data_IF_627492137960
#
_entry.id   IF_627492137960
#
_cell.length_a   1.000
_cell.length_b   1.000
_cell.length_c   1.000
_cell.angle_alpha   90.00
_cell.angle_beta   90.00
_cell.angle_gamma   90.00
#
_symmetry.space_group_name_H-M   'P 1'
#
loop_
_entity.id
_entity.type
_entity.pdbx_description
1 polymer ?
#
# COMPACT_ATOMS: atom_id res chain seq x y z
N UNK A 1 -24.41 -62.73 -83.37
CA UNK A 1 -24.15 -63.66 -82.22
C UNK A 1 -23.66 -62.72 -80.74
N UNK A 2 -24.89 -62.21 -80.38
CA UNK A 2 -24.74 -60.94 -79.77
C UNK A 2 -25.07 -61.56 -77.64
N UNK A 3 -23.63 -60.98 -77.52
CA UNK A 3 -24.16 -61.71 -75.78
C UNK A 3 -24.66 -60.68 -75.13
N UNK A 4 -25.71 -60.82 -74.25
CA UNK A 4 -26.44 -59.72 -73.50
C UNK A 4 -25.51 -59.91 -72.18
N UNK A 5 -25.15 -58.97 -71.87
CA UNK A 5 -24.37 -59.13 -70.23
C UNK A 5 -25.30 -58.18 -69.57
N UNK A 6 -25.92 -58.80 -68.62
CA UNK A 6 -27.20 -58.24 -67.61
C UNK A 6 -26.02 -58.28 -66.56
N UNK A 7 -26.58 -56.69 -66.43
CA UNK A 7 -25.93 -56.13 -65.12
C UNK A 7 -26.61 -55.81 -64.20
N UNK A 8 -26.85 -56.87 -62.91
CA UNK A 8 -26.98 -56.47 -61.70
C UNK A 8 -27.12 -55.25 -61.11
N UNK A 9 -28.00 -54.63 -60.76
CA UNK A 9 -28.74 -53.25 -59.98
C UNK A 9 -28.13 -53.84 -58.25
N UNK A 10 -27.68 -53.85 -57.49
CA UNK A 10 -27.00 -54.03 -56.20
C UNK A 10 -26.58 -53.25 -55.67
N UNK A 11 -27.19 -51.77 -56.11
CA UNK A 11 -27.29 -50.43 -55.48
C UNK A 11 -28.08 -50.56 -54.35
N UNK A 12 -28.20 -50.76 -52.74
CA UNK A 12 -28.60 -50.26 -51.97
C UNK A 12 -28.54 -50.48 -50.61
N UNK A 13 -27.17 -50.56 -49.95
CA UNK A 13 -26.68 -50.66 -48.62
C UNK A 13 -25.58 -50.14 -47.80
N UNK A 14 -25.52 -48.98 -48.27
CA UNK A 14 -24.23 -48.44 -47.34
C UNK A 14 -24.87 -47.01 -47.02
N UNK A 15 -25.99 -46.67 -46.78
CA UNK A 15 -26.55 -45.47 -46.11
C UNK A 15 -27.25 -45.45 -44.41
N UNK A 16 -26.98 -46.56 -43.51
CA UNK A 16 -26.98 -46.42 -41.81
C UNK A 16 -25.79 -46.71 -40.74
N UNK A 17 -24.89 -46.15 -41.20
CA UNK A 17 -23.71 -45.90 -39.83
C UNK A 17 -23.54 -44.70 -39.52
N UNK A 18 -24.50 -43.56 -39.18
CA UNK A 18 -25.01 -42.37 -39.07
C UNK A 18 -24.77 -42.29 -37.48
N UNK A 19 -23.28 -42.51 -37.19
CA UNK A 19 -23.01 -42.51 -35.69
C UNK A 19 -22.54 -40.68 -35.39
N UNK A 20 -23.73 -40.10 -35.39
CA UNK A 20 -23.51 -38.55 -34.65
C UNK A 20 -23.12 -38.54 -33.62
N UNK A 21 -21.52 -38.83 -33.67
CA UNK A 21 -21.05 -38.61 -32.42
C UNK A 21 -21.42 -37.14 -32.03
N UNK A 22 -22.01 -36.63 -30.14
CA UNK A 22 -22.32 -36.16 -29.56
C UNK A 22 -20.96 -35.09 -29.80
N UNK A 23 -21.16 -33.60 -30.24
CA UNK A 23 -20.42 -32.83 -30.07
C UNK A 23 -19.47 -32.62 -28.87
N UNK A 24 -18.46 -32.88 -29.05
CA UNK A 24 -17.73 -32.83 -27.94
C UNK A 24 -17.39 -31.15 -27.15
N UNK A 25 -17.95 -31.48 -26.19
CA UNK A 25 -18.19 -29.93 -25.68
C UNK A 25 -16.77 -29.84 -25.00
N UNK A 26 -16.62 -28.65 -25.31
CA UNK A 26 -15.42 -28.35 -24.63
C UNK A 26 -15.92 -27.79 -23.60
N UNK A 27 -14.64 -28.25 -22.63
CA UNK A 27 -14.45 -28.20 -20.75
C UNK A 27 -14.98 -26.70 -20.59
N UNK A 28 -15.46 -26.47 -19.66
CA UNK A 28 -16.32 -25.68 -19.24
C UNK A 28 -14.69 -24.32 -18.67
N UNK A 29 -15.22 -22.78 -19.52
CA UNK A 29 -14.17 -21.83 -18.70
C UNK A 29 -14.14 -22.23 -17.33
N UNK A 30 -12.99 -22.42 -16.72
CA UNK A 30 -12.48 -22.35 -15.33
C UNK A 30 -11.73 -21.00 -15.04
N UNK A 31 -11.80 -20.37 -13.86
CA UNK A 31 -11.16 -19.30 -13.15
C UNK A 31 -10.21 -19.78 -12.43
N UNK A 32 -8.64 -20.11 -12.05
CA UNK A 32 -7.96 -20.74 -11.60
C UNK A 32 -7.46 -19.50 -10.29
N UNK A 33 -7.47 -18.06 -10.81
CA UNK A 33 -7.96 -17.22 -9.82
C UNK A 33 -9.17 -17.15 -8.99
N UNK A 34 -9.27 -17.03 -7.77
CA UNK A 34 -9.93 -17.10 -6.56
C UNK A 34 -11.24 -15.78 -6.92
N UNK A 35 -12.19 -16.28 -6.50
CA UNK A 35 -13.26 -14.60 -6.94
C UNK A 35 -12.97 -14.09 -5.42
N UNK A 36 -12.90 -12.86 -5.42
CA UNK A 36 -12.22 -11.96 -4.36
C UNK A 36 -11.13 -11.66 -3.95
N UNK A 37 -10.49 -12.60 -4.87
CA UNK A 37 -9.00 -11.98 -4.76
C UNK A 37 -8.05 -10.76 -4.08
N UNK A 38 -7.89 -10.46 -3.22
CA UNK A 38 -7.38 -8.70 -2.96
C UNK A 38 -5.70 -8.97 -3.17
N UNK A 39 -5.44 -7.94 -3.82
CA UNK A 39 -4.31 -7.12 -4.36
C UNK A 39 -4.26 -6.17 -3.36
N UNK A 40 -3.19 -6.50 -3.09
CA UNK A 40 -2.09 -4.60 -2.36
C UNK A 40 -1.18 -4.37 -3.10
N UNK A 41 -1.28 -2.85 -3.46
CA UNK A 41 -0.26 -2.02 -3.88
C UNK A 41 -0.06 -1.11 -3.55
N UNK A 42 1.26 -0.49 -3.35
CA UNK A 42 1.89 0.45 -3.23
C UNK A 42 1.31 2.29 -4.05
N UNK A 43 1.20 3.45 -3.68
CA UNK A 43 1.03 4.32 -4.48
C UNK A 43 2.61 4.23 -5.54
N UNK A 44 2.23 4.87 -6.32
CA UNK A 44 3.31 5.17 -7.14
C UNK A 44 3.76 3.38 -8.15
N UNK A 45 3.64 2.37 -7.15
CA UNK A 45 4.33 1.27 -7.85
C UNK A 45 3.65 0.99 -8.84
N UNK A 46 3.48 -0.37 -9.79
CA UNK A 46 3.01 -1.21 -10.55
C UNK A 46 2.16 -2.27 -9.87
N UNK A 47 0.92 -2.20 -9.97
CA UNK A 47 0.26 -3.17 -9.49
C UNK A 47 -0.15 -3.98 -10.67
N UNK A 48 0.19 -5.36 -10.17
CA UNK A 48 -0.58 -6.80 -11.10
C UNK A 48 -1.58 -7.40 -10.52
N UNK A 49 -3.22 -7.02 -11.21
CA UNK A 49 -4.28 -7.99 -10.66
C UNK A 49 -4.76 -9.04 -11.64
N UNK A 50 -4.06 -11.05 -11.00
CA UNK A 50 -4.54 -11.80 -11.53
C UNK A 50 -5.43 -11.60 -11.97
N UNK A 51 -5.24 -12.85 -13.43
CA UNK A 51 -6.52 -13.12 -13.86
C UNK A 51 -6.49 -14.38 -14.84
N UNK A 52 -6.12 -16.17 -14.43
CA UNK A 52 -6.13 -17.18 -14.92
C UNK A 52 -7.21 -17.84 -14.93
N UNK A 53 -7.26 -18.17 -16.53
CA UNK A 53 -7.99 -18.56 -16.89
C UNK A 53 -8.01 -20.29 -17.46
N UNK A 54 -8.26 -20.92 -17.32
CA UNK A 54 -8.29 -22.42 -18.22
C UNK A 54 -9.57 -22.44 -19.19
N UNK A 55 -9.20 -23.05 -20.15
CA UNK A 55 -9.98 -23.95 -21.15
C UNK A 55 -11.10 -22.42 -21.83
N UNK A 56 -10.27 -21.72 -22.02
CA UNK A 56 -10.82 -20.46 -22.53
C UNK A 56 -11.16 -20.45 -24.17
N UNK A 57 -10.77 -21.17 -24.46
CA UNK A 57 -11.37 -21.36 -26.37
C UNK A 57 -10.94 -20.08 -27.05
N UNK A 58 -12.56 -19.70 -27.36
CA UNK A 58 -12.26 -18.39 -28.84
C UNK A 58 -12.38 -17.36 -27.60
N UNK A 59 -13.28 -17.76 -26.51
CA UNK A 59 -13.27 -16.55 -25.53
C UNK A 59 -12.46 -15.29 -25.74
N UNK A 60 -12.54 -14.04 -24.87
CA UNK A 60 -12.35 -13.00 -25.40
C UNK A 60 -12.28 -12.71 -23.89
N UNK A 61 -11.12 -12.12 -22.92
CA UNK A 61 -10.81 -11.79 -21.42
C UNK A 61 -11.20 -10.13 -22.04
N UNK A 62 -12.15 -8.95 -21.10
CA UNK A 62 -12.15 -8.46 -20.47
C UNK A 62 -12.16 -7.73 -19.31
N UNK A 63 -11.29 -6.69 -18.74
CA UNK A 63 -10.96 -6.15 -17.88
C UNK A 63 -11.82 -4.77 -17.67
N UNK A 64 -12.78 -4.70 -16.57
CA UNK A 64 -14.00 -3.56 -16.31
C UNK A 64 -13.53 -3.14 -15.16
N UNK A 65 -13.84 -2.17 -14.68
CA UNK A 65 -13.43 -1.20 -13.69
C UNK A 65 -14.77 -0.97 -13.09
N UNK A 66 -15.20 -1.81 -11.42
CA UNK A 66 -16.30 -1.72 -11.58
C UNK A 66 -17.21 -0.27 -10.80
N UNK A 67 -16.48 0.22 -9.91
CA UNK A 67 -16.70 2.04 -9.66
C UNK A 67 -17.66 2.94 -10.83
N UNK A 68 -17.29 2.67 -11.57
CA UNK A 68 -17.82 3.25 -12.89
C UNK A 68 -18.05 2.75 -14.26
N UNK A 69 -18.31 1.67 -13.93
CA UNK A 69 -18.61 0.55 -15.54
C UNK A 69 -17.08 0.30 -16.40
N UNK A 70 -16.47 1.67 -15.84
CA UNK A 70 -15.57 1.54 -17.41
C UNK A 70 -14.57 0.58 -17.99
N UNK A 71 -14.76 -0.21 -19.32
CA UNK A 71 -13.94 -0.98 -19.85
C UNK A 71 -12.64 -0.93 -20.10
N UNK A 72 -11.52 -1.09 -19.46
CA UNK A 72 -10.41 -0.80 -19.74
C UNK A 72 -9.59 -1.46 -20.84
N UNK A 73 -9.93 -2.97 -20.63
CA UNK A 73 -9.43 -3.68 -22.49
C UNK A 73 -10.02 -5.30 -22.68
N UNK A 74 -9.61 -5.38 -24.09
CA UNK A 74 -10.50 -6.40 -24.41
C UNK A 74 -9.52 -7.18 -24.73
N UNK A 75 -9.28 -8.78 -24.32
CA UNK A 75 -8.08 -9.19 -25.00
C UNK A 75 -6.70 -8.15 -24.69
N UNK A 76 -5.66 -8.17 -25.73
CA UNK A 76 -4.62 -7.19 -25.25
C UNK A 76 -4.92 -5.73 -25.93
N UNK A 77 -5.99 -5.57 -26.51
CA UNK A 77 -6.29 -3.75 -26.70
C UNK A 77 -7.25 -3.05 -25.58
N UNK A 78 -6.50 -1.96 -25.54
CA UNK A 78 -7.08 -0.75 -24.35
C UNK A 78 -7.71 -0.30 -24.87
N UNK A 79 -8.88 -0.08 -24.06
CA UNK A 79 -10.26 1.17 -24.54
C UNK A 79 -9.82 2.01 -23.39
N UNK A 80 -9.23 1.97 -22.41
CA UNK A 80 -9.22 3.12 -21.55
C UNK A 80 -7.87 4.40 -22.36
N UNK A 81 -8.19 5.83 -22.16
CA UNK A 81 -7.62 6.72 -22.59
C UNK A 81 -6.93 6.86 -21.14
N UNK A 82 -6.44 6.20 -20.26
CA UNK A 82 -5.59 6.30 -19.62
C UNK A 82 -4.33 5.09 -19.56
N UNK A 83 -3.24 5.36 -20.10
CA UNK A 83 -2.02 4.51 -20.81
C UNK A 83 -1.54 3.78 -19.68
N UNK A 84 -1.77 3.94 -18.57
CA UNK A 84 -1.22 2.95 -17.30
C UNK A 84 -2.00 1.47 -17.65
N UNK A 85 -2.85 1.53 -17.80
CA UNK A 85 -3.92 0.19 -17.75
C UNK A 85 -3.62 -0.45 -19.17
N UNK A 86 -2.97 -1.99 -18.89
CA UNK A 86 -2.67 -2.92 -19.81
C UNK A 86 -2.88 -4.31 -19.37
N UNK A 87 -3.47 -5.06 -20.30
CA UNK A 87 -3.58 -6.59 -20.44
C UNK A 87 -2.23 -7.12 -20.72
N UNK A 88 -1.61 -7.80 -19.77
CA UNK A 88 -0.64 -8.99 -19.71
C UNK A 88 -0.99 -10.55 -20.27
N UNK A 89 -0.22 -10.61 -21.11
CA UNK A 89 -0.55 -12.23 -21.89
C UNK A 89 0.42 -12.82 -22.71
N UNK A 90 1.21 -13.49 -21.91
CA UNK A 90 1.87 -14.18 -22.56
C UNK A 90 1.34 -15.78 -23.45
N UNK A 91 1.95 -15.44 -24.94
CA UNK A 91 1.55 -17.01 -25.50
C UNK A 91 1.58 -18.16 -25.19
N UNK A 92 0.81 -19.02 -25.28
CA UNK A 92 0.25 -19.82 -24.49
C UNK A 92 0.22 -20.01 -22.93
N UNK A 93 0.08 -18.78 -22.17
CA UNK A 93 -0.08 -18.73 -20.80
C UNK A 93 -1.73 -19.05 -20.77
N UNK A 94 -2.07 -19.06 -19.63
CA UNK A 94 -3.49 -18.91 -19.11
C UNK A 94 -3.97 -17.43 -18.33
N UNK A 95 -2.54 -16.69 -18.04
CA UNK A 95 -2.93 -15.96 -17.29
C UNK A 95 -3.31 -14.69 -18.29
N UNK A 96 -4.01 -13.52 -18.18
CA UNK A 96 -4.37 -12.47 -18.23
C UNK A 96 -4.38 -11.21 -17.31
N UNK A 97 -3.19 -10.99 -16.66
CA UNK A 97 -3.43 -9.85 -15.52
C UNK A 97 -3.32 -8.96 -16.31
N UNK A 98 -4.29 -7.50 -15.24
CA UNK A 98 -4.26 -6.40 -15.73
C UNK A 98 -3.18 -5.72 -14.88
N UNK A 99 -1.92 -5.25 -15.57
CA UNK A 99 -1.03 -4.00 -15.25
C UNK A 99 -1.61 -3.18 -15.20
N UNK A 100 -1.35 -2.17 -13.68
CA UNK A 100 -1.63 -0.70 -13.26
C UNK A 100 -0.62 0.13 -13.25
N UNK A 101 0.24 0.69 -14.06
CA UNK A 101 1.57 1.31 -14.05
C UNK A 101 1.08 2.91 -12.81
N UNK A 102 2.05 3.31 -12.29
CA UNK A 102 2.33 4.66 -11.25
C UNK A 102 0.98 4.63 -10.53
N UNK A 103 0.37 3.74 -9.89
CA UNK A 103 -0.83 3.45 -9.20
C UNK A 103 -1.03 4.07 -8.20
N UNK A 104 -2.05 4.91 -7.95
CA UNK A 104 -2.93 6.29 -7.46
C UNK A 104 -3.79 5.85 -6.66
N UNK A 105 -4.22 6.54 -5.20
CA UNK A 105 -4.80 6.23 -4.50
C UNK A 105 -6.28 5.74 -5.12
N UNK A 106 -6.33 6.95 -6.10
CA UNK A 106 -7.87 6.85 -6.93
C UNK A 106 -7.96 5.57 -8.00
N UNK A 107 -7.36 4.45 -7.76
CA UNK A 107 -7.55 3.07 -8.66
C UNK A 107 -7.93 2.10 -7.64
N UNK A 108 -8.10 2.54 -6.25
CA UNK A 108 -8.45 1.30 -5.42
C UNK A 108 -9.35 0.69 -5.87
N UNK A 109 -10.39 -0.72 -5.58
CA UNK A 109 -11.66 -0.74 -5.93
C UNK A 109 -11.70 -1.78 -6.65
N UNK A 110 -12.38 -2.56 -6.76
CA UNK A 110 -12.94 -3.45 -7.49
C UNK A 110 -12.48 -3.69 -9.18
N UNK A 111 -12.22 -4.55 -9.66
CA UNK A 111 -12.05 -4.90 -10.94
C UNK A 111 -12.77 -6.38 -11.17
N UNK A 112 -13.09 -6.48 -12.07
CA UNK A 112 -14.09 -7.32 -12.64
C UNK A 112 -12.98 -7.98 -13.91
N UNK A 113 -12.75 -9.36 -14.20
CA UNK A 113 -12.06 -10.17 -15.23
C UNK A 113 -13.45 -11.17 -15.75
N UNK A 114 -13.77 -10.68 -17.29
CA UNK A 114 -14.66 -10.71 -17.46
C UNK A 114 -14.55 -11.46 -18.94
N UNK A 115 -14.68 -13.26 -19.25
CA UNK A 115 -15.01 -14.03 -20.52
C UNK A 115 -16.07 -14.10 -20.86
N UNK A 116 -16.16 -13.61 -22.34
CA UNK A 116 -17.04 -13.70 -23.42
C UNK A 116 -17.62 -15.21 -23.64
N UNK A 117 -17.67 -16.03 -22.83
CA UNK A 117 -18.49 -17.42 -22.97
C UNK A 117 -19.44 -17.38 -23.15
N UNK A 118 -20.28 -18.16 -23.44
CA UNK A 118 -21.82 -18.13 -23.22
C UNK A 118 -22.23 -19.35 -22.25
N UNK A 119 -22.69 -19.09 -20.82
CA UNK A 119 -23.49 -17.67 -20.37
C UNK A 119 -21.65 -17.12 -20.09
N UNK A 120 -21.99 -15.70 -20.10
CA UNK A 120 -20.56 -14.99 -20.28
C UNK A 120 -20.51 -15.37 -18.22
N UNK A 121 -19.19 -15.37 -18.12
CA UNK A 121 -18.38 -15.53 -16.60
C UNK A 121 -17.28 -14.71 -16.19
N UNK A 122 -17.07 -14.11 -15.40
CA UNK A 122 -16.71 -13.22 -14.76
C UNK A 122 -16.25 -13.58 -12.99
N UNK A 123 -14.43 -13.27 -12.93
CA UNK A 123 -14.23 -12.98 -11.31
C UNK A 123 -14.19 -11.55 -11.07
N UNK A 124 -14.09 -11.19 -9.54
CA UNK A 124 -13.70 -9.73 -9.01
C UNK A 124 -12.33 -9.75 -8.65
N UNK A 125 -12.21 -8.81 -8.06
CA UNK A 125 -10.69 -9.09 -8.07
C UNK A 125 -10.60 -7.54 -7.25
N UNK A 126 -10.44 -7.56 -5.95
CA UNK A 126 -10.21 -6.12 -4.70
C UNK A 126 -8.69 -5.58 -5.11
N UNK A 127 -8.18 -4.43 -5.66
CA UNK A 127 -7.18 -3.68 -5.31
C UNK A 127 -7.34 -2.61 -4.32
N UNK A 128 -5.85 -2.96 -3.45
CA UNK A 128 -6.05 -1.98 -2.23
C UNK A 128 -4.83 -1.38 -2.49
N UNK A 129 -5.17 0.14 -2.33
CA UNK A 129 -3.71 1.17 -2.83
C UNK A 129 -3.58 1.42 -1.39
N UNK A 130 -2.37 1.24 -1.02
CA UNK A 130 -1.67 1.92 0.18
C UNK A 130 -0.63 2.88 0.43
N UNK A 131 0.05 3.91 0.56
CA UNK A 131 0.92 4.93 1.54
C UNK A 131 2.00 3.87 2.33
N UNK A 132 3.32 4.01 1.70
CA UNK A 132 4.04 3.94 2.73
C UNK A 132 4.77 4.73 3.04
N UNK A 133 5.12 4.90 4.45
CA UNK A 133 5.70 5.91 5.26
C UNK A 133 6.67 5.60 6.05
N UNK A 134 7.72 6.12 5.91
CA UNK A 134 8.76 5.88 7.03
C UNK A 134 7.87 6.23 9.00
N UNK A 135 8.50 5.40 9.64
CA UNK A 135 7.86 5.88 11.08
C UNK A 135 9.50 6.18 12.18
N UNK A 136 9.92 7.20 12.83
CA UNK A 136 10.54 6.50 13.83
C UNK A 136 10.60 6.80 15.16
N UNK A 137 10.59 5.38 15.73
CA UNK A 137 10.13 5.24 17.31
C UNK A 137 10.12 6.16 18.37
N UNK A 138 9.17 6.51 18.82
CA UNK A 138 8.85 7.30 20.30
C UNK A 138 8.36 8.51 19.75
N UNK A 139 9.06 9.56 20.70
CA UNK A 139 7.99 11.22 20.47
C UNK A 139 8.92 11.44 19.52
N UNK A 140 8.10 13.15 18.90
CA UNK A 140 7.94 13.97 17.55
C UNK A 140 9.58 14.62 18.14
N UNK A 141 10.09 14.50 19.62
CA UNK A 141 10.75 15.18 19.91
C UNK A 141 11.41 14.26 21.37
N UNK A 142 12.75 14.83 21.47
CA UNK A 142 13.48 14.11 22.08
C UNK A 142 14.80 15.23 22.90
N UNK A 143 14.62 14.62 24.07
CA UNK A 143 15.62 15.96 24.94
C UNK A 143 16.60 14.69 25.57
N UNK A 144 17.86 15.22 25.44
CA UNK A 144 19.36 14.13 26.27
C UNK A 144 19.78 15.30 26.98
N UNK A 145 20.63 14.68 27.55
CA UNK A 145 21.82 15.15 28.36
C UNK A 145 23.18 15.07 27.54
N UNK A 146 24.14 15.81 27.81
CA UNK A 146 25.42 16.13 26.83
C UNK A 146 25.80 14.55 27.72
N UNK A 147 26.95 14.10 26.51
CA UNK A 147 27.56 12.82 26.80
C UNK A 147 26.29 11.63 26.78
N UNK A 148 25.16 11.93 26.70
CA UNK A 148 24.54 10.55 26.64
C UNK A 148 24.09 9.69 25.45
N UNK A 149 24.20 8.32 25.00
CA UNK A 149 23.47 8.08 23.85
C UNK A 149 22.59 8.62 23.09
N UNK A 150 22.48 8.81 21.75
CA UNK A 150 21.11 8.54 20.92
C UNK A 150 20.89 7.60 20.28
N UNK A 151 19.85 6.98 20.25
CA UNK A 151 19.61 6.10 19.29
C UNK A 151 18.11 6.01 18.39
N UNK A 152 18.22 6.18 17.34
CA UNK A 152 17.00 6.57 16.83
C UNK A 152 17.00 5.38 15.79
N UNK A 153 15.24 4.90 15.56
CA UNK A 153 15.06 3.99 15.03
C UNK A 153 13.87 4.19 13.84
N UNK A 154 14.24 3.95 12.35
CA UNK A 154 13.18 3.91 11.64
C UNK A 154 13.01 3.13 10.83
N UNK A 155 11.40 2.62 10.82
CA UNK A 155 10.59 1.65 10.62
C UNK A 155 9.75 1.97 9.44
N UNK A 156 10.00 1.24 7.89
CA UNK A 156 8.85 1.62 6.80
C UNK A 156 7.62 1.16 6.90
N UNK A 157 6.48 1.57 6.74
CA UNK A 157 5.32 1.19 7.18
C UNK A 157 4.37 0.71 5.79
N UNK A 158 3.82 0.21 5.82
CA UNK A 158 2.82 -0.29 4.63
C UNK A 158 3.46 -0.14 3.54
N UNK A 159 4.92 -0.53 3.28
CA UNK A 159 5.33 -0.57 1.82
C UNK A 159 5.31 -2.19 1.32
N UNK A 160 4.94 -2.55 0.35
CA UNK A 160 4.76 -3.52 -0.21
C UNK A 160 6.07 -4.64 -1.04
N UNK A 161 7.14 -3.31 -1.35
CA UNK A 161 8.49 -3.38 -1.27
C UNK A 161 9.07 -3.09 -0.58
N UNK A 162 10.51 -3.42 -0.13
CA UNK A 162 11.53 -3.38 0.43
C UNK A 162 12.20 -1.91 0.02
N UNK A 163 12.72 -1.06 0.85
CA UNK A 163 13.53 0.27 0.22
C UNK A 163 14.60 -0.34 -0.44
N UNK A 164 15.22 0.28 -1.77
CA UNK A 164 16.33 0.45 -2.16
C UNK A 164 17.78 0.68 -1.26
N UNK A 165 17.26 1.26 -0.25
CA UNK A 165 18.05 2.58 0.87
C UNK A 165 17.01 3.55 1.45
N UNK A 166 17.73 3.53 2.29
CA UNK A 166 16.87 4.50 3.84
C UNK A 166 18.63 5.45 4.04
N UNK A 167 18.13 6.60 4.07
CA UNK A 167 18.77 7.99 3.95
C UNK A 167 18.15 8.85 5.14
N UNK A 168 19.31 8.70 6.10
CA UNK A 168 19.05 9.97 7.22
C UNK A 168 19.66 11.44 6.84
N UNK A 169 19.41 11.95 7.69
CA UNK A 169 19.36 13.87 7.11
C UNK A 169 19.73 14.18 8.78
N UNK A 170 20.56 14.86 8.62
CA UNK A 170 20.96 15.73 10.20
C UNK A 170 20.12 17.49 9.76
N UNK A 171 19.38 18.51 10.29
CA UNK A 171 19.22 19.47 9.69
C UNK A 171 19.88 19.98 8.13
N UNK A 172 18.91 19.17 7.59
CA UNK A 172 19.00 18.85 5.94
C UNK A 172 20.29 18.34 5.20
N UNK A 173 20.99 17.86 5.59
CA UNK A 173 22.56 17.51 5.40
C UNK A 173 22.46 16.30 6.12
N UNK A 174 22.81 15.10 4.51
CA UNK A 174 22.89 13.48 4.49
C UNK A 174 24.13 13.18 5.74
N UNK A 175 24.02 12.30 6.70
CA UNK A 175 24.90 11.72 7.41
C UNK A 175 25.03 10.04 7.57
N UNK A 176 24.57 9.30 6.36
CA UNK A 176 25.07 8.00 6.69
C UNK A 176 26.34 7.82 6.80
N UNK A 177 27.78 8.44 6.53
CA UNK A 177 28.70 8.05 6.31
C UNK A 177 29.63 9.10 7.51
N UNK A 178 28.58 9.55 8.19
CA UNK A 178 29.48 10.42 9.32
C UNK A 178 30.40 9.71 10.70
N UNK A 179 30.78 8.37 10.17
CA UNK A 179 31.63 7.86 11.05
C UNK A 179 32.59 8.49 11.81
N UNK A 180 33.17 9.77 11.67
CA UNK A 180 34.11 10.88 11.93
C UNK A 180 33.68 11.46 13.04
N UNK A 181 32.66 11.98 12.91
CA UNK A 181 31.66 12.60 13.62
C UNK A 181 31.01 12.00 14.40
N UNK A 182 31.08 10.56 14.84
CA UNK A 182 30.83 9.11 15.81
C UNK A 182 29.30 9.03 15.99
N UNK A 183 28.87 9.44 14.51
CA UNK A 183 27.52 8.80 13.80
C UNK A 183 27.71 7.29 13.13
N UNK A 184 27.01 6.40 13.51
CA UNK A 184 26.77 5.10 12.96
C UNK A 184 25.09 5.21 12.81
N UNK A 185 24.88 4.51 11.51
CA UNK A 185 23.58 3.98 10.70
C UNK A 185 24.19 2.69 10.40
N UNK A 186 23.60 2.03 10.93
CA UNK A 186 22.67 0.73 10.09
C UNK A 186 21.50 0.34 9.57
N UNK A 187 21.58 -0.13 8.39
CA UNK A 187 19.95 -0.61 7.33
C UNK A 187 20.02 -1.64 7.12
N UNK A 188 19.09 -2.44 7.54
CA UNK A 188 18.87 -3.53 7.17
C UNK A 188 17.60 -3.53 6.24
N UNK A 189 17.47 -3.96 5.07
CA UNK A 189 16.36 -3.33 4.29
C UNK A 189 15.38 -4.49 3.76
N UNK A 190 15.55 -5.45 4.22
CA UNK A 190 14.92 -6.81 3.91
C UNK A 190 13.67 -6.71 5.72
N UNK A 191 14.35 -6.25 6.52
CA UNK A 191 13.37 -5.97 7.63
C UNK A 191 12.87 -4.29 7.54
N UNK A 192 13.21 -3.57 6.40
CA UNK A 192 12.79 -2.61 6.43
C UNK A 192 12.91 -1.60 7.30
N UNK A 193 14.58 -1.84 8.15
CA UNK A 193 14.65 -0.42 9.41
C UNK A 193 16.19 0.09 9.19
N UNK A 194 15.83 1.43 9.73
CA UNK A 194 17.43 1.77 9.61
C UNK A 194 17.66 2.58 11.17
N UNK A 195 18.92 2.24 11.92
CA UNK A 195 18.87 2.64 12.88
C UNK A 195 20.45 3.64 13.10
N UNK A 196 20.26 4.68 13.37
CA UNK A 196 21.10 5.87 13.51
C UNK A 196 21.47 5.52 15.23
N UNK A 197 23.16 5.70 15.70
CA UNK A 197 23.02 5.95 16.87
C UNK A 197 24.51 7.27 17.11
N UNK A 198 24.45 7.51 17.65
CA UNK A 198 24.98 8.73 18.74
C UNK A 198 26.38 8.25 19.72
N UNK A 199 26.78 7.55 20.23
CA UNK A 199 27.60 6.83 21.59
C UNK A 199 28.10 8.29 22.02
N UNK A 200 27.88 9.77 22.25
CA UNK A 200 28.39 10.87 22.91
C UNK A 200 27.82 11.74 22.23
N UNK A 201 26.64 12.20 22.66
CA UNK A 201 25.80 12.87 22.03
C UNK A 201 26.09 14.59 22.56
N UNK A 202 26.44 15.40 21.81
CA UNK A 202 26.78 16.84 21.81
C UNK A 202 26.35 18.15 21.75
N UNK A 203 25.99 19.14 21.92
CA UNK A 203 25.19 20.52 22.04
C UNK A 203 25.24 20.52 20.00
N UNK A 204 25.97 20.45 19.43
CA UNK A 204 25.98 20.24 18.04
C UNK A 204 24.96 18.99 17.22
N UNK A 205 25.02 18.24 17.74
CA UNK A 205 23.92 16.94 18.07
C UNK A 205 22.37 17.42 17.94
N UNK A 206 22.24 18.33 18.23
CA UNK A 206 20.47 18.57 18.36
C UNK A 206 20.44 19.45 16.66
N UNK A 207 19.18 19.22 16.88
CA UNK A 207 18.56 19.38 15.42
C UNK A 207 17.35 18.15 15.12
N UNK A 208 17.19 18.84 13.71
CA UNK A 208 16.17 17.93 13.12
C UNK A 208 16.77 16.70 12.55
N UNK A 209 16.17 15.71 12.90
CA UNK A 209 16.55 14.17 12.18
C UNK A 209 15.87 13.60 11.28
N UNK A 210 15.87 13.45 9.95
CA UNK A 210 14.99 13.12 9.01
C UNK A 210 15.26 11.66 8.37
N UNK A 211 14.56 10.48 8.58
CA UNK A 211 14.75 9.04 7.73
C UNK A 211 14.05 9.09 6.53
N UNK A 212 14.44 9.08 5.39
CA UNK A 212 14.11 9.14 3.95
C UNK A 212 13.63 7.75 3.05
N UNK A 213 13.47 7.15 3.25
CA UNK A 213 13.57 5.42 2.23
C UNK A 213 13.34 5.96 0.98
N UNK A 214 13.71 5.38 -0.28
CA UNK A 214 13.48 5.48 -1.36
C UNK A 214 12.04 5.42 -1.88
N UNK A 215 11.16 4.37 -1.70
CA UNK A 215 10.15 4.21 -1.76
C UNK A 215 8.99 4.50 -0.65
N UNK A 216 8.98 5.63 0.34
CA UNK A 216 7.74 5.73 1.38
C UNK A 216 8.04 7.24 1.59
N UNK A 217 6.99 8.29 2.35
CA UNK A 217 7.12 9.21 2.53
C UNK A 217 8.24 9.21 4.11
N UNK A 218 8.88 10.32 3.99
CA UNK A 218 9.77 10.53 4.75
C UNK A 218 9.51 10.54 6.58
N UNK A 219 9.91 10.34 7.57
CA UNK A 219 9.67 10.82 9.15
C UNK A 219 10.76 11.83 9.48
N UNK A 220 10.39 12.47 10.50
CA UNK A 220 11.76 13.13 10.81
C UNK A 220 11.62 13.42 13.07
N UNK A 221 12.55 13.60 14.02
CA UNK A 221 12.36 13.71 15.17
C UNK A 221 12.73 15.04 15.27
N UNK A 222 13.03 15.56 16.35
CA UNK A 222 13.73 16.80 16.72
C UNK A 222 14.57 16.31 17.66
N UNK A 223 15.63 16.61 18.36
CA UNK A 223 16.20 15.71 18.70
C UNK A 223 17.25 17.50 19.83
N UNK A 224 16.55 17.29 21.22
CA UNK A 224 17.21 18.65 21.75
C UNK A 224 18.68 18.25 23.10
N UNK A 225 19.51 18.80 23.13
CA UNK A 225 20.44 18.16 23.88
C UNK A 225 20.60 19.38 24.74
N UNK A 226 20.35 19.62 25.47
CA UNK A 226 20.28 20.03 27.04
C UNK A 226 21.61 20.46 27.66
N UNK A 227 21.86 21.99 27.81
CA UNK A 227 23.26 22.13 28.64
C UNK A 227 22.92 21.94 29.82
N UNK A 228 23.95 21.42 30.35
CA UNK A 228 23.68 20.62 31.82
C UNK A 228 23.36 21.87 32.64
N UNK A 229 23.14 23.29 32.33
CA UNK A 229 22.48 24.23 33.65
C UNK A 229 20.95 23.80 33.94
N UNK A 230 21.24 23.28 35.14
CA UNK A 230 20.12 23.29 36.13
C UNK A 230 18.48 23.85 35.75
N UNK A 231 17.94 23.05 35.21
CA UNK A 231 16.49 23.22 35.35
C UNK A 231 15.97 24.55 37.11
N UNK A 232 16.81 24.54 37.92
CA UNK A 232 16.61 25.04 39.16
C UNK A 232 16.04 26.95 38.58
N UNK A 233 16.52 27.20 37.72
CA UNK A 233 15.65 28.85 37.33
C UNK A 233 14.52 28.70 36.75
N UNK A 234 13.34 28.04 36.89
CA UNK A 234 12.38 27.81 36.51
C UNK A 234 11.07 27.31 37.88
N UNK A 235 12.23 27.40 39.25
CA UNK A 235 10.72 28.18 40.25
C UNK A 235 10.40 29.47 39.85
N UNK A 236 9.36 29.21 39.44
CA UNK A 236 7.96 30.74 39.43
C UNK A 236 8.43 31.26 40.92
N UNK A 237 9.14 32.53 40.76
CA UNK A 237 8.72 33.69 41.72
C UNK A 237 7.10 33.64 42.32
N UNK A 238 6.75 32.63 43.61
CA UNK A 238 5.55 32.90 43.44
C UNK A 238 5.81 34.02 44.66
N UNK A 239 5.01 35.18 44.20
CA UNK A 239 4.66 36.53 44.81
C UNK A 239 3.79 35.92 46.16
N UNK A 240 4.12 35.67 47.42
CA UNK A 240 3.94 35.85 48.71
C UNK A 240 2.74 37.17 48.72
N UNK A 241 1.60 36.48 48.46
CA UNK A 241 0.33 37.15 49.07
C UNK A 241 0.64 36.83 50.83
N UNK A 242 0.93 37.90 51.51
CA UNK A 242 0.84 38.47 52.75
C UNK A 242 -0.34 37.89 52.91
N UNK A 243 -0.77 37.26 54.26
CA UNK A 243 -1.81 36.90 55.17
C UNK A 243 -2.09 38.05 55.83
N UNK A 244 -3.03 38.82 55.19
CA UNK A 244 -4.10 39.97 56.24
C UNK A 244 -4.86 39.58 57.13
N UNK A 245 -3.94 38.88 57.98
CA UNK A 245 -4.59 38.94 59.69
C UNK A 245 -6.01 39.88 59.85
N UNK A 246 -7.42 39.66 59.24
CA UNK A 246 -8.72 39.78 59.95
C UNK A 246 -8.99 39.17 61.27
N UNK A 247 -9.05 40.46 62.11
CA UNK A 247 -9.49 40.06 63.72
C UNK A 247 -10.83 40.67 64.03
N UNK A 248 -11.58 39.67 64.19
CA UNK A 248 -12.82 39.38 64.73
C UNK A 248 -13.23 40.63 65.29
N UNK A 249 -14.42 41.63 64.60
CA UNK A 249 -15.08 42.61 65.38
C UNK A 249 -16.19 42.74 64.71
N UNK A 250 -17.82 42.16 65.34
CA UNK A 250 -18.90 42.46 65.39
C UNK A 250 -19.21 43.07 64.45
N UNK A 251 -21.08 42.66 64.03
CA UNK A 251 -22.50 43.22 64.24
C UNK A 251 -23.20 43.35 62.48
N UNK A 252 -23.91 42.29 62.35
CA UNK A 252 -25.43 42.96 61.94
C UNK A 252 -25.56 43.13 60.34
N UNK A 253 -26.15 41.58 60.33
CA UNK A 253 -27.23 41.86 58.91
C UNK A 253 -27.37 42.68 57.85
N UNK A 254 -28.13 42.21 56.68
CA UNK A 254 -28.55 42.24 55.79
C UNK A 254 -28.67 41.63 55.11
N UNK A 255 -30.06 40.69 54.60
CA UNK A 255 -30.17 39.81 53.10
C UNK A 255 -29.46 40.19 51.87
N UNK A 256 -29.34 39.76 51.05
CA UNK A 256 -29.80 39.75 49.99
C UNK A 256 -29.29 39.09 49.08
N UNK A 257 -30.09 37.79 48.36
CA UNK A 257 -29.86 37.05 47.08
C UNK A 257 -28.62 37.68 45.77
N UNK A 258 -27.71 37.22 45.62
CA UNK A 258 -27.56 36.86 43.98
C UNK A 258 -26.64 35.65 43.92
N UNK A 259 -27.60 34.90 43.15
CA UNK A 259 -26.92 33.25 42.18
C UNK A 259 -26.27 34.19 41.08
N UNK A 260 -24.78 33.83 40.73
CA UNK A 260 -24.46 33.78 39.54
C UNK A 260 -22.89 33.19 39.91
N UNK A 261 -22.80 31.86 39.13
CA UNK A 261 -21.91 31.39 38.14
C UNK A 261 -20.42 31.97 38.23
N UNK A 262 -19.37 30.57 38.58
CA UNK A 262 -18.79 30.25 37.92
C UNK A 262 -17.99 28.65 37.73
#
# INVERSE_FOLDING_TARGET
MELDLDLGDDGNELNELGASFPPLESPPVHFATDNNTIVTSQTGSTALVPCVINNIGDGMVSWIRRKDYHLLTVGLTTYSSDDRFQAIHLQHSEDWTLQIKFVQQRDAGLYECQVSSHPPTSIFIQLNVVEARAEIQGPSEKYLKPGSGLRLQCTVLQSTEPPSYVFWYHNNRMINYDVDRGINVTTDLSEKTSTLTITNAATRHSGNYSCVPSNAQPASTYVHILNGENPAAMQHGGRGLSWLQCSPSSWLLIFSVIIIWC
#
